data_IF_482637517219
#
_entry.id   IF_482637517219
#
_cell.length_a   1.000
_cell.length_b   1.000
_cell.length_c   1.000
_cell.angle_alpha   90.00
_cell.angle_beta   90.00
_cell.angle_gamma   90.00
#
_symmetry.space_group_name_H-M   'P 1'
#
loop_
_entity.id
_entity.type
_entity.pdbx_description
1 polymer ?
#
# COMPACT_ATOMS: atom_id res chain seq x y z
N UNK A 1 11.64 16.51 4.47
CA UNK A 1 10.16 16.93 4.73
C UNK A 1 8.98 17.15 4.97
N UNK A 2 8.81 18.11 6.11
CA UNK A 2 7.42 17.89 6.98
C UNK A 2 6.00 18.49 6.07
N UNK A 3 5.89 17.33 4.60
CA UNK A 3 4.44 17.01 4.37
C UNK A 3 3.62 16.01 4.56
N UNK A 4 2.65 16.29 4.55
CA UNK A 4 1.60 14.62 4.79
C UNK A 4 1.00 14.47 2.89
N UNK A 5 2.00 15.73 2.07
CA UNK A 5 1.41 15.24 0.84
C UNK A 5 2.26 14.24 0.12
N UNK A 6 1.77 12.98 -0.31
CA UNK A 6 1.93 12.35 -1.07
C UNK A 6 2.90 12.15 -2.37
N UNK A 7 3.78 11.49 -2.56
CA UNK A 7 4.54 11.58 -3.77
C UNK A 7 3.27 11.14 -5.14
N UNK A 8 3.80 12.10 -6.24
CA UNK A 8 2.99 11.69 -7.34
C UNK A 8 3.53 11.60 -8.01
N UNK A 9 3.37 10.84 -9.58
CA UNK A 9 4.05 10.33 -10.84
C UNK A 9 4.04 11.63 -11.73
N UNK A 10 5.24 12.21 -11.76
CA UNK A 10 5.60 13.31 -12.88
C UNK A 10 5.17 13.21 -13.86
N UNK A 11 5.10 12.45 -14.87
CA UNK A 11 4.11 12.13 -16.01
C UNK A 11 2.64 12.83 -15.63
N UNK A 12 2.16 12.47 -15.05
CA UNK A 12 0.55 12.44 -14.93
C UNK A 12 0.39 13.97 -14.57
N UNK A 13 1.22 14.78 -13.38
CA UNK A 13 1.45 15.93 -13.14
C UNK A 13 1.91 16.97 -14.22
N UNK A 14 2.50 16.49 -14.75
CA UNK A 14 3.10 17.17 -16.26
C UNK A 14 1.48 17.63 -17.39
N UNK A 15 1.13 16.31 -17.39
CA UNK A 15 -0.06 15.92 -18.41
C UNK A 15 -1.24 17.02 -18.05
N UNK A 16 -1.56 16.90 -16.62
CA UNK A 16 -2.26 17.67 -15.75
C UNK A 16 -2.29 19.26 -15.99
N UNK A 17 -0.50 19.77 -15.88
CA UNK A 17 -0.49 20.77 -15.95
C UNK A 17 -0.72 21.42 -17.45
N UNK A 18 -0.55 20.72 -18.76
CA UNK A 18 -0.64 20.77 -20.11
C UNK A 18 -2.35 20.79 -20.25
N UNK A 19 -3.19 20.16 -19.89
CA UNK A 19 -4.62 20.25 -19.73
C UNK A 19 -4.72 21.35 -19.11
N UNK A 20 -4.29 22.04 -18.51
CA UNK A 20 -4.62 23.47 -17.68
C UNK A 20 -3.80 24.41 -18.57
N UNK A 21 -3.02 24.31 -19.42
CA UNK A 21 -2.58 25.44 -20.12
C UNK A 21 -3.70 25.15 -21.14
N UNK A 22 -3.53 24.22 -22.08
CA UNK A 22 -4.91 24.38 -23.28
C UNK A 22 -6.15 24.39 -22.95
N UNK A 23 -7.08 23.87 -21.70
CA UNK A 23 -8.06 24.70 -21.44
C UNK A 23 -8.26 26.41 -21.29
N UNK A 24 -6.74 26.60 -20.46
CA UNK A 24 -6.92 28.62 -20.35
C UNK A 24 -6.59 29.23 -21.99
N UNK A 25 -5.76 28.45 -23.35
CA UNK A 25 -6.08 28.99 -24.09
C UNK A 25 -7.25 28.88 -25.03
N UNK A 26 -8.06 27.78 -24.69
CA UNK A 26 -9.05 27.38 -24.98
C UNK A 26 -10.62 28.87 -24.13
N UNK A 27 -10.21 29.51 -23.48
CA UNK A 27 -10.93 29.85 -22.44
C UNK A 27 -11.98 29.29 -21.85
N UNK A 28 -11.57 27.97 -21.92
CA UNK A 28 -12.32 26.84 -20.78
C UNK A 28 -11.71 26.60 -19.34
N UNK A 29 -13.03 27.02 -18.53
CA UNK A 29 -12.88 26.33 -17.16
C UNK A 29 -12.46 24.76 -16.97
N UNK A 30 -11.34 24.83 -16.38
CA UNK A 30 -10.97 23.30 -15.82
C UNK A 30 -11.63 22.86 -14.84
N UNK A 31 -12.25 22.01 -14.24
CA UNK A 31 -12.51 21.25 -13.38
C UNK A 31 -11.85 19.94 -12.40
N UNK A 32 -12.02 20.11 -11.06
CA UNK A 32 -10.94 19.29 -10.47
C UNK A 32 -11.54 17.71 -10.97
N UNK A 33 -12.81 17.33 -12.07
CA UNK A 33 -12.71 15.86 -12.08
C UNK A 33 -12.20 15.62 -13.40
N UNK A 34 -11.85 16.66 -14.16
CA UNK A 34 -10.76 16.63 -15.41
C UNK A 34 -8.89 16.66 -15.10
N UNK A 35 -9.36 16.75 -13.76
CA UNK A 35 -7.74 16.73 -13.36
C UNK A 35 -7.40 15.37 -12.55
N UNK A 36 -8.52 14.81 -12.06
CA UNK A 36 -8.76 13.67 -11.28
C UNK A 36 -8.87 12.23 -12.45
N UNK A 37 -8.82 12.52 -13.93
CA UNK A 37 -9.01 11.90 -15.14
C UNK A 37 -7.41 11.35 -15.16
N UNK A 38 -6.86 12.48 -15.16
CA UNK A 38 -5.46 12.77 -15.79
C UNK A 38 -4.57 12.04 -14.28
N UNK A 39 -4.59 12.88 -13.16
CA UNK A 39 -3.91 12.07 -12.26
C UNK A 39 -4.59 11.48 -10.76
N UNK A 40 -4.31 10.20 -11.58
CA UNK A 40 -4.79 9.17 -10.86
C UNK A 40 -4.31 9.36 -9.34
N UNK A 41 -3.83 9.53 -9.03
CA UNK A 41 -3.72 9.23 -7.63
C UNK A 41 -2.18 9.51 -6.65
N UNK A 42 -1.90 9.03 -5.78
CA UNK A 42 -0.41 8.86 -5.28
C UNK A 42 0.32 7.56 -5.87
N UNK A 43 1.51 7.86 -5.59
CA UNK A 43 2.74 6.83 -6.62
C UNK A 43 3.70 6.87 -5.66
N UNK A 44 3.80 5.69 -4.93
CA UNK A 44 4.70 5.95 -3.54
C UNK A 44 5.71 4.41 -4.36
N UNK A 45 7.08 5.58 -4.48
CA UNK A 45 8.25 4.62 -3.95
C UNK A 45 8.38 2.99 -3.27
N UNK A 46 7.55 2.98 -2.35
CA UNK A 46 7.54 1.96 -2.05
C UNK A 46 6.72 0.95 -2.28
N UNK A 47 5.74 1.27 -3.55
CA UNK A 47 4.75 0.28 -3.86
C UNK A 47 3.36 0.23 -2.99
N UNK A 48 3.25 -0.87 -3.01
CA UNK A 48 1.70 -1.15 -2.74
C UNK A 48 0.51 -1.12 -3.43
N UNK A 49 -0.89 -1.06 -2.77
CA UNK A 49 -2.08 -1.01 -3.99
C UNK A 49 -3.29 -0.31 -2.70
N UNK A 50 -3.92 0.87 -3.18
CA UNK A 50 -4.37 1.49 -3.11
C UNK A 50 -6.15 0.61 -3.20
N UNK A 51 -6.69 0.71 -1.81
CA UNK A 51 -8.02 0.53 -1.78
C UNK A 51 -9.09 0.86 -1.98
N UNK A 52 -9.87 1.24 -3.63
CA UNK A 52 -10.89 2.36 -3.87
C UNK A 52 -10.36 3.49 -4.14
N UNK A 53 -10.74 4.48 -4.66
CA UNK A 53 -10.70 5.95 -5.10
C UNK A 53 -11.46 6.76 -4.62
N UNK A 54 -12.38 6.98 -4.00
CA UNK A 54 -12.88 7.48 -3.12
C UNK A 54 -12.33 8.72 -2.34
N UNK A 55 -11.49 8.23 -1.26
CA UNK A 55 -10.56 8.98 -0.71
C UNK A 55 -9.23 9.70 -1.39
N UNK A 56 -8.87 9.22 -2.81
CA UNK A 56 -8.54 9.77 -3.59
C UNK A 56 -9.17 11.47 -4.11
N UNK A 57 -9.91 10.77 -4.51
CA UNK A 57 -11.12 12.02 -5.30
C UNK A 57 -11.56 12.76 -4.16
N UNK A 58 -11.47 12.85 -2.71
CA UNK A 58 -12.18 13.67 -1.46
C UNK A 58 -11.04 14.75 -1.47
N UNK A 59 -9.42 14.06 -1.43
CA UNK A 59 -8.96 14.49 -0.87
C UNK A 59 -8.22 15.44 -2.16
N UNK A 60 -8.83 15.51 -3.48
CA UNK A 60 -8.15 15.97 -4.20
C UNK A 60 -9.32 17.77 -4.46
N UNK A 61 -10.44 16.91 -3.89
CA UNK A 61 -11.61 17.99 -3.58
C UNK A 61 -11.72 19.13 -2.67
N UNK A 62 -11.15 18.36 -1.77
CA UNK A 62 -11.30 19.26 -0.18
C UNK A 62 -10.10 19.23 0.47
N UNK A 63 -9.18 18.95 -0.13
CA UNK A 63 -7.79 19.41 0.29
C UNK A 63 -7.64 18.26 1.66
N UNK A 64 -8.44 17.40 1.66
CA UNK A 64 -8.30 15.98 2.90
C UNK A 64 -9.39 14.90 2.59
N UNK A 65 -8.35 13.89 2.81
CA UNK A 65 -9.06 12.32 2.24
C UNK A 65 -8.21 11.41 3.87
N UNK A 66 -8.56 10.22 3.16
CA UNK A 66 -8.03 8.80 3.56
C UNK A 66 -8.13 7.90 2.42
N UNK A 67 -7.00 7.35 2.40
CA UNK A 67 -6.80 6.38 1.68
C UNK A 67 -6.14 5.22 2.38
N UNK A 68 -6.96 3.78 2.23
CA UNK A 68 -5.96 2.09 2.37
C UNK A 68 -5.34 1.83 1.35
N UNK A 69 -3.89 1.81 2.03
CA UNK A 69 -2.86 0.96 1.24
C UNK A 69 -2.69 -0.49 1.56
N UNK A 70 -2.79 -0.99 0.75
CA UNK A 70 -1.90 -2.87 1.29
C UNK A 70 -0.78 -3.16 1.14
N UNK A 71 0.10 -3.84 1.57
CA UNK A 71 1.03 -4.74 1.09
C UNK A 71 0.61 -5.38 -0.25
N UNK A 72 2.04 -5.55 -1.09
CA UNK A 72 1.51 -6.67 -1.90
C UNK A 72 2.21 -8.02 -1.26
N UNK A 73 1.28 -8.74 -1.70
CA UNK A 73 1.27 -10.41 -1.05
C UNK A 73 0.99 -11.53 -1.87
N UNK A 74 2.02 -12.27 -1.54
CA UNK A 74 2.17 -13.67 -3.10
C UNK A 74 1.55 -14.59 -1.77
N UNK A 75 0.80 -15.92 -1.66
CA UNK A 75 0.66 -16.96 -1.45
C UNK A 75 1.80 -18.21 -2.05
N UNK A 76 2.55 -18.72 -1.54
CA UNK A 76 3.51 -19.47 -2.59
C UNK A 76 3.11 -20.95 -1.96
N UNK A 77 3.18 -22.03 -3.04
CA UNK A 77 3.32 -23.49 -2.39
C UNK A 77 4.61 -23.71 -1.85
N UNK A 78 4.61 -24.72 -0.88
CA UNK A 78 6.57 -25.23 -1.18
C UNK A 78 6.02 -26.70 -0.92
N UNK A 79 7.45 -27.13 -0.87
CA UNK A 79 7.49 -29.11 -1.39
C UNK A 79 6.65 -29.87 -0.42
N UNK A 80 6.89 -29.02 1.09
CA UNK A 80 6.33 -30.06 1.80
C UNK A 80 4.68 -30.06 2.09
N UNK A 81 3.97 -29.52 1.07
CA UNK A 81 2.28 -29.13 1.21
C UNK A 81 2.44 -28.24 1.89
N UNK A 82 2.96 -27.58 2.60
CA UNK A 82 2.92 -26.00 3.40
C UNK A 82 3.21 -24.76 2.39
N UNK A 83 2.35 -23.63 2.83
CA UNK A 83 2.33 -22.77 2.24
C UNK A 83 3.21 -21.56 2.61
N UNK A 84 3.69 -20.41 2.05
CA UNK A 84 4.24 -18.89 2.71
C UNK A 84 3.59 -18.04 2.28
N UNK A 85 3.46 -16.80 2.62
CA UNK A 85 3.01 -15.74 2.41
C UNK A 85 4.62 -14.60 2.23
N UNK A 86 4.71 -13.95 1.02
CA UNK A 86 5.53 -13.35 0.22
C UNK A 86 5.24 -12.39 0.33
N UNK A 87 5.62 -10.84 0.95
CA UNK A 87 5.96 -9.64 0.78
C UNK A 87 6.68 -9.19 0.21
N UNK A 88 6.08 -8.90 -0.67
CA UNK A 88 7.36 -7.88 -1.85
C UNK A 88 7.16 -6.26 -1.78
N UNK A 89 6.27 -6.04 -1.53
CA UNK A 89 5.91 -4.18 -1.33
C UNK A 89 5.39 -4.02 0.00
N UNK A 90 5.43 -3.06 0.36
CA UNK A 90 4.58 -2.27 1.65
C UNK A 90 4.04 -1.12 2.07
N UNK A 91 3.15 -0.64 2.56
CA UNK A 91 2.20 0.51 2.48
C UNK A 91 3.27 1.52 2.61
N UNK A 92 3.18 2.79 2.02
CA UNK A 92 3.77 4.00 2.46
C UNK A 92 4.12 4.53 3.93
N UNK A 93 5.53 5.05 4.12
CA UNK A 93 5.37 5.08 5.69
C UNK A 93 5.64 3.92 6.67
N UNK A 94 5.43 2.62 6.51
CA UNK A 94 5.78 1.44 6.88
C UNK A 94 6.92 0.94 7.51
N UNK A 95 7.29 1.26 8.67
CA UNK A 95 8.68 0.36 8.60
C UNK A 95 8.25 -1.17 8.80
N UNK A 96 9.47 -1.60 8.03
CA UNK A 96 9.82 -2.77 7.59
C UNK A 96 10.08 -3.67 9.51
N UNK A 97 11.11 -3.60 10.00
CA UNK A 97 11.85 -4.20 11.07
C UNK A 97 10.47 -4.04 12.28
N UNK A 98 9.62 -2.99 12.44
CA UNK A 98 8.53 -3.01 13.14
C UNK A 98 7.19 -3.88 12.78
N UNK A 99 7.04 -3.96 11.76
CA UNK A 99 5.97 -5.08 11.34
C UNK A 99 6.36 -6.13 11.12
N UNK A 100 7.31 -6.65 11.23
CA UNK A 100 8.29 -8.06 11.25
C UNK A 100 7.91 -7.79 12.79
N UNK A 101 8.92 -8.11 13.99
CA UNK A 101 8.81 -7.68 15.30
C UNK A 101 7.35 -7.94 15.53
N UNK A 102 6.06 -7.05 15.25
CA UNK A 102 4.81 -6.66 15.38
C UNK A 102 3.96 -8.23 14.74
N UNK A 103 4.76 -9.08 13.76
CA UNK A 103 4.03 -10.11 13.48
C UNK A 103 4.38 -10.91 14.31
N UNK A 104 5.53 -11.03 14.43
CA UNK A 104 6.25 -12.08 16.01
C UNK A 104 5.53 -12.08 17.39
N UNK A 105 5.45 -10.66 17.90
CA UNK A 105 4.43 -10.26 18.96
C UNK A 105 3.05 -11.00 18.40
N UNK A 106 2.46 -11.00 17.81
CA UNK A 106 1.19 -11.32 17.23
C UNK A 106 1.44 -13.07 17.30
N UNK A 107 2.21 -14.01 16.58
CA UNK A 107 2.28 -15.08 16.84
C UNK A 107 2.26 -15.40 18.16
N UNK A 108 3.51 -14.78 18.87
CA UNK A 108 3.76 -15.62 20.77
C UNK A 108 2.64 -15.35 21.60
N UNK A 109 2.00 -14.02 20.90
CA UNK A 109 0.36 -13.60 21.57
C UNK A 109 -0.77 -14.79 21.22
N UNK A 110 -0.49 -15.51 20.31
CA UNK A 110 -1.48 -16.84 19.69
C UNK A 110 -3.04 -16.06 19.34
N UNK A 111 -2.65 -14.65 18.82
CA UNK A 111 -3.52 -14.27 17.81
C UNK A 111 -3.62 -14.44 16.85
N UNK A 112 -2.27 -15.12 16.27
CA UNK A 112 -2.20 -15.50 14.70
C UNK A 112 -1.72 -17.01 15.08
N UNK A 113 -2.83 -17.53 14.36
CA UNK A 113 -2.13 -19.22 14.50
C UNK A 113 -1.88 -19.43 13.40
N UNK A 114 -0.76 -20.64 13.44
CA UNK A 114 -0.27 -21.53 11.76
C UNK A 114 0.97 -20.66 11.32
N UNK A 115 1.55 -19.56 11.97
CA UNK A 115 3.17 -19.72 11.76
C UNK A 115 3.99 -20.15 12.11
N UNK A 116 4.57 -20.95 10.98
CA UNK A 116 6.12 -21.71 11.90
C UNK A 116 7.22 -21.00 11.48
N UNK A 117 7.42 -20.23 10.86
CA UNK A 117 8.65 -19.08 10.49
C UNK A 117 8.44 -17.63 10.20
N UNK A 118 9.36 -17.19 10.43
CA UNK A 118 9.38 -15.03 10.06
C UNK A 118 10.76 -14.83 9.55
N UNK A 119 11.32 -14.77 8.23
CA UNK A 119 11.89 -14.37 7.67
C UNK A 119 12.04 -13.05 6.87
N UNK A 120 12.95 -12.44 6.98
CA UNK A 120 13.83 -11.34 6.11
C UNK A 120 14.60 -11.86 4.93
N UNK A 121 14.20 -11.97 3.90
CA UNK A 121 14.65 -12.26 2.44
C UNK A 121 15.51 -11.11 1.73
N UNK A 122 15.09 -10.02 1.93
CA UNK A 122 15.27 -8.90 1.46
C UNK A 122 16.72 -9.14 0.54
N UNK A 123 16.97 -8.44 -0.45
CA UNK A 123 18.14 -8.74 -1.15
C UNK A 123 18.49 -7.44 -2.20
N UNK A 124 19.31 -7.28 -3.24
CA UNK A 124 19.72 -6.60 -4.02
C UNK A 124 18.24 -6.78 -5.13
N UNK A 125 17.43 -7.89 -5.34
CA UNK A 125 16.61 -8.30 -5.98
C UNK A 125 15.12 -7.09 -5.67
N UNK A 126 15.20 -6.98 -4.47
CA UNK A 126 13.86 -6.18 -3.79
C UNK A 126 14.03 -7.03 -2.53
N UNK A 127 12.86 -6.29 -1.85
CA UNK A 127 12.17 -6.33 -0.72
C UNK A 127 11.83 -7.83 -0.41
N UNK A 128 11.48 -8.69 0.38
CA UNK A 128 11.16 -9.78 0.58
C UNK A 128 10.62 -10.08 2.16
N UNK A 129 9.59 -10.05 2.77
CA UNK A 129 9.16 -10.74 3.69
C UNK A 129 8.55 -12.14 3.33
N UNK A 130 9.51 -13.09 4.43
CA UNK A 130 8.35 -14.77 4.28
C UNK A 130 8.35 -14.66 5.58
N UNK A 131 6.41 -15.65 4.99
CA UNK A 131 5.95 -16.01 6.64
C UNK A 131 5.60 -17.38 6.29
N UNK A 132 6.55 -18.56 6.79
CA UNK A 132 5.47 -19.59 6.66
C UNK A 132 4.47 -20.06 7.57
N UNK A 133 3.64 -21.24 6.54
CA UNK A 133 2.29 -21.64 7.48
C UNK A 133 2.69 -22.98 7.90
N UNK A 134 2.18 -23.37 8.71
CA UNK A 134 1.32 -24.86 9.28
C UNK A 134 0.98 -25.73 7.52
N UNK A 135 1.26 -26.72 7.65
CA UNK A 135 0.26 -27.71 6.62
C UNK A 135 -1.18 -26.99 6.65
N UNK A 136 -2.00 -27.36 7.89
CA UNK A 136 -3.08 -27.21 8.39
C UNK A 136 -4.09 -26.05 8.40
N UNK A 137 -2.96 -24.84 8.06
CA UNK A 137 -4.13 -23.81 7.94
C UNK A 137 -4.06 -23.38 6.62
N UNK A 138 -5.14 -22.60 6.55
CA UNK A 138 -5.61 -21.89 5.48
C UNK A 138 -4.97 -20.47 5.00
N UNK A 139 -3.89 -20.69 4.49
CA UNK A 139 -2.89 -19.12 4.24
C UNK A 139 -3.68 -17.69 4.01
N UNK A 140 -5.17 -17.96 3.43
CA UNK A 140 -5.91 -16.81 2.74
C UNK A 140 -6.64 -16.06 4.36
N UNK A 141 -6.94 -17.45 5.30
CA UNK A 141 -7.60 -16.95 6.37
C UNK A 141 -6.21 -15.82 7.10
N UNK A 142 -4.84 -16.68 7.15
CA UNK A 142 -3.69 -15.91 7.78
C UNK A 142 -3.25 -14.31 7.43
N UNK A 143 -3.67 -14.33 6.45
CA UNK A 143 -3.28 -13.27 5.19
C UNK A 143 -4.35 -12.23 5.79
N UNK A 144 -5.74 -12.39 5.97
CA UNK A 144 -6.52 -11.53 6.38
C UNK A 144 -6.34 -11.31 7.46
N UNK A 145 -6.16 -12.30 8.71
CA UNK A 145 -5.46 -11.80 10.29
C UNK A 145 -4.69 -10.93 9.86
N UNK A 146 -3.17 -10.58 9.11
CA UNK A 146 -2.63 -10.30 9.23
C UNK A 146 -2.93 -8.55 8.78
N UNK A 147 -3.51 -8.57 7.98
CA UNK A 147 -4.20 -7.52 7.48
C UNK A 147 -4.74 -6.76 8.44
N UNK A 148 -5.78 -7.44 9.29
CA UNK A 148 -6.52 -6.63 10.05
C UNK A 148 -5.46 -6.05 11.42
N UNK A 149 -4.95 -7.13 11.78
CA UNK A 149 -4.16 -6.59 12.80
C UNK A 149 -2.44 -6.22 12.93
N UNK A 150 -1.79 -5.87 11.62
CA UNK A 150 -0.76 -5.74 11.20
C UNK A 150 -0.99 -4.67 10.32
N UNK A 151 0.45 -3.02 9.88
CA UNK A 151 0.40 -2.32 9.24
C UNK A 151 0.61 -2.92 7.27
N UNK A 152 0.78 -4.44 7.37
CA UNK A 152 0.50 -4.55 6.30
C UNK A 152 -0.34 -3.92 5.40
N UNK A 153 -1.75 -3.44 5.79
CA UNK A 153 -3.04 -2.67 5.58
C UNK A 153 -3.10 -1.23 6.28
N UNK A 154 -2.62 -0.39 5.77
CA UNK A 154 -2.41 0.98 6.85
C UNK A 154 -3.54 1.87 5.93
N UNK A 155 -4.08 3.03 6.64
CA UNK A 155 -4.59 3.61 6.41
C UNK A 155 -3.55 5.32 6.30
N UNK A 156 -3.57 5.65 5.40
CA UNK A 156 -2.79 6.92 4.94
C UNK A 156 -3.94 8.23 4.76
N UNK A 157 -3.78 9.35 5.94
CA UNK A 157 -4.51 10.14 5.89
C UNK A 157 -4.06 10.90 5.10
N UNK A 158 -4.40 12.02 4.19
CA UNK A 158 -3.96 12.89 3.57
C UNK A 158 -4.28 14.51 3.63
N UNK A 159 -3.32 15.15 3.95
CA UNK A 159 -3.85 16.91 4.49
C UNK A 159 -3.03 17.75 3.85
N UNK A 160 -3.79 18.64 2.84
CA UNK A 160 -3.00 19.44 2.69
C UNK A 160 -2.87 20.90 3.30
N UNK A 161 -1.40 20.95 4.04
CA UNK A 161 -1.50 22.25 4.92
C UNK A 161 -1.13 23.51 3.86
#
# INVERSE_FOLDING_TARGET
MATNIPPHNLREVVNAVVRLIDNDIEEKETTIDELIDVVKGPDFPTGGIILGTSGIKEAYRTGRGKIRVRAVTNIEPMENGKNRIVVTELPYNVNKARLIEKIAELHKDKKIDGITDLRDETSREGMRIVVELRRDVNPSVVLNLLFKHTQLQDTLSLIHI
#
